data_IF_323337986938
#
_entry.id   IF_323337986938
#
_cell.length_a   1.000
_cell.length_b   1.000
_cell.length_c   1.000
_cell.angle_alpha   90.00
_cell.angle_beta   90.00
_cell.angle_gamma   90.00
#
_symmetry.space_group_name_H-M   'P 1'
#
loop_
_entity.id
_entity.type
_entity.pdbx_description
1 polymer ?
#
# COMPACT_ATOMS: atom_id res chain seq x y z
N UNK A 1 2.23 -0.98 19.24
CA UNK A 1 0.90 -0.82 19.66
C UNK A 1 0.43 -1.20 18.31
N UNK A 2 -0.93 -1.65 18.36
CA UNK A 2 -1.88 -1.79 17.02
C UNK A 2 -1.56 -0.53 16.12
N UNK A 3 -1.77 -0.43 15.19
CA UNK A 3 -2.19 0.39 14.48
C UNK A 3 -2.85 0.63 13.45
N UNK A 4 -3.60 1.50 12.93
CA UNK A 4 -4.73 2.13 11.91
C UNK A 4 -3.92 2.68 10.78
N UNK A 5 -4.19 2.13 9.27
CA UNK A 5 -3.69 2.63 8.04
C UNK A 5 -4.10 3.42 7.32
N UNK A 6 -4.22 5.05 7.28
CA UNK A 6 -5.33 5.88 6.74
C UNK A 6 -5.26 6.49 5.60
N UNK A 7 -4.06 6.08 4.95
CA UNK A 7 -3.57 6.06 3.07
C UNK A 7 -2.60 5.55 3.09
N UNK A 8 -2.43 5.08 1.73
CA UNK A 8 -1.66 4.55 1.05
C UNK A 8 -0.84 5.22 -0.77
N UNK A 9 0.28 5.59 -0.51
CA UNK A 9 0.35 6.41 -1.89
C UNK A 9 1.98 5.75 -2.54
N UNK A 10 1.52 5.10 -3.62
CA UNK A 10 2.66 5.02 -4.43
C UNK A 10 3.35 5.77 -4.99
N UNK A 11 4.93 5.75 -4.11
CA UNK A 11 6.26 6.09 -5.04
C UNK A 11 7.09 5.74 -5.81
N UNK A 12 7.37 6.14 -6.70
CA UNK A 12 8.44 5.86 -8.02
C UNK A 12 9.04 6.54 -8.90
N UNK A 13 9.59 6.26 -9.83
CA UNK A 13 9.58 7.43 -11.10
C UNK A 13 9.45 6.67 -12.35
N UNK A 14 10.13 6.72 -13.17
CA UNK A 14 9.61 6.46 -15.01
C UNK A 14 8.83 5.32 -14.85
N UNK A 15 9.69 4.08 -14.38
CA UNK A 15 9.68 2.45 -14.44
C UNK A 15 8.03 2.13 -13.60
N UNK A 16 7.94 2.48 -12.71
CA UNK A 16 7.34 1.94 -11.75
C UNK A 16 5.36 2.52 -12.63
N UNK A 17 4.57 1.11 -12.24
CA UNK A 17 3.61 0.91 -13.32
C UNK A 17 2.48 0.58 -12.28
N UNK A 18 2.70 0.40 -11.25
CA UNK A 18 1.88 -0.29 -10.18
C UNK A 18 2.19 -0.64 -8.60
N UNK A 19 1.33 -0.23 -7.74
CA UNK A 19 2.24 -0.99 -6.69
C UNK A 19 0.93 -1.34 -5.67
N UNK A 20 0.93 -2.38 -4.80
CA UNK A 20 0.51 -3.45 -3.92
C UNK A 20 1.03 -2.67 -2.46
N UNK A 21 -0.04 -3.39 -1.42
CA UNK A 21 0.28 -3.07 -0.17
C UNK A 21 -0.45 -4.61 0.42
N UNK A 22 -0.10 -5.20 1.09
CA UNK A 22 -0.41 -6.63 1.79
C UNK A 22 0.03 -6.44 3.36
N UNK A 23 -0.66 -7.34 4.09
CA UNK A 23 -0.37 -6.91 5.64
C UNK A 23 -0.10 -8.68 5.44
N UNK A 24 0.58 -9.47 5.79
CA UNK A 24 1.22 -10.63 6.50
C UNK A 24 1.28 -10.93 8.05
N UNK A 25 0.34 -12.03 8.33
CA UNK A 25 0.28 -12.46 9.81
C UNK A 25 1.27 -13.60 9.98
N UNK A 26 2.48 -13.39 10.77
CA UNK A 26 3.55 -14.21 10.61
C UNK A 26 3.08 -15.51 11.37
N UNK A 27 2.38 -15.22 12.81
CA UNK A 27 1.29 -16.25 13.33
C UNK A 27 0.58 -17.37 12.63
N UNK A 28 0.03 -17.19 11.55
CA UNK A 28 -1.15 -17.68 10.77
C UNK A 28 -0.34 -18.30 9.00
N UNK A 29 0.97 -17.39 8.86
CA UNK A 29 1.42 -17.31 7.87
C UNK A 29 0.39 -16.96 5.82
N UNK A 30 -0.62 -15.98 6.42
CA UNK A 30 -1.72 -15.72 5.86
C UNK A 30 -1.18 -14.15 5.15
N UNK A 31 -1.73 -14.06 3.91
CA UNK A 31 -1.37 -12.65 3.40
C UNK A 31 -2.85 -11.85 2.85
N UNK A 32 -3.01 -10.70 3.25
CA UNK A 32 -4.28 -10.06 3.15
C UNK A 32 -3.74 -8.60 2.22
N UNK A 33 -4.82 -8.74 1.11
CA UNK A 33 -4.03 -7.69 0.56
C UNK A 33 -4.97 -6.42 0.57
N UNK A 34 -4.73 -5.73 1.53
CA UNK A 34 -5.01 -3.92 1.53
C UNK A 34 -4.86 -3.27 0.49
N UNK A 35 -4.02 -2.86 -0.48
CA UNK A 35 -4.66 -2.02 -1.72
C UNK A 35 -3.82 -2.35 -2.84
N UNK A 36 -4.28 -2.50 -4.06
CA UNK A 36 -3.87 -2.39 -5.14
C UNK A 36 -3.72 -1.40 -6.02
N UNK A 37 -2.75 -0.33 -6.41
CA UNK A 37 -2.54 0.96 -7.45
C UNK A 37 -2.10 0.00 -8.62
N UNK A 38 -2.68 0.16 -10.05
CA UNK A 38 -2.72 -0.34 -11.07
C UNK A 38 -2.95 0.78 -12.18
N UNK A 39 -2.24 0.85 -13.07
CA UNK A 39 -1.95 1.83 -14.69
C UNK A 39 -1.81 3.17 -13.88
N UNK A 40 -0.74 2.67 -12.38
CA UNK A 40 -0.25 4.40 -11.88
C UNK A 40 0.91 4.94 -12.93
N UNK A 41 0.99 5.95 -12.87
CA UNK A 41 2.19 7.18 -13.45
C UNK A 41 2.61 8.14 -12.51
N UNK A 42 4.07 8.58 -12.98
CA UNK A 42 4.61 9.14 -12.26
C UNK A 42 3.94 10.88 -12.47
N UNK A 43 3.19 11.05 -13.37
CA UNK A 43 2.82 12.45 -13.21
C UNK A 43 1.88 13.04 -12.14
N UNK A 44 1.32 11.97 -11.52
CA UNK A 44 0.75 13.06 -9.61
C UNK A 44 1.02 11.67 -8.66
N UNK A 45 1.97 11.95 -7.49
CA UNK A 45 1.87 10.88 -6.49
C UNK A 45 0.91 11.05 -5.52
N UNK A 46 0.03 10.62 -5.94
CA UNK A 46 -1.85 10.87 -5.06
C UNK A 46 -2.03 9.80 -4.35
N UNK A 47 -2.16 10.63 -2.43
CA UNK A 47 -2.36 9.71 -1.47
C UNK A 47 -4.17 9.24 -1.87
N UNK A 48 -3.84 7.92 -1.73
CA UNK A 48 -5.48 6.99 -1.56
C UNK A 48 -5.60 7.00 -0.54
N UNK A 49 -6.69 7.89 0.27
CA UNK A 49 -7.47 7.66 1.44
C UNK A 49 -8.30 6.98 1.78
N UNK A 50 -8.18 6.07 3.13
CA UNK A 50 -9.40 4.88 3.18
C UNK A 50 -10.41 5.64 3.49
N UNK A 51 -11.37 5.14 3.35
CA UNK A 51 -13.08 5.43 3.67
C UNK A 51 -12.72 4.95 5.57
N UNK A 52 -13.11 5.17 6.48
CA UNK A 52 -13.11 5.35 7.87
C UNK A 52 -13.49 4.08 7.79
N UNK A 53 -14.23 3.51 7.28
CA UNK A 53 -14.64 1.71 8.02
C UNK A 53 -14.00 0.81 6.68
N UNK A 54 -13.22 1.25 5.91
CA UNK A 54 -12.42 0.56 5.14
C UNK A 54 -10.79 0.39 5.20
N UNK A 55 -10.63 1.83 6.25
CA UNK A 55 -8.60 1.45 6.79
C UNK A 55 -8.67 0.68 7.61
N UNK A 56 -7.64 -0.36 7.08
CA UNK A 56 -6.92 -0.88 7.53
C UNK A 56 -6.65 -1.28 8.63
N UNK A 57 -6.53 -2.06 9.60
CA UNK A 57 -6.49 -2.36 11.12
C UNK A 57 -5.83 -3.62 11.21
N UNK A 58 -3.71 -2.95 11.76
CA UNK A 58 -2.78 -3.68 11.96
C UNK A 58 -2.53 -4.41 13.34
N UNK A 59 -2.73 -5.23 13.42
CA UNK A 59 -2.14 -5.87 15.09
C UNK A 59 -0.88 -5.53 15.12
N UNK A 60 -0.36 -5.78 16.53
CA UNK A 60 0.94 -5.61 16.46
C UNK A 60 1.72 -6.91 16.48
N UNK A 61 2.69 -6.81 15.35
CA UNK A 61 3.48 -8.18 15.28
C UNK A 61 2.97 -8.35 13.85
N UNK A 62 2.31 -7.98 12.97
CA UNK A 62 2.39 -7.73 11.93
C UNK A 62 3.15 -7.15 10.85
N UNK A 63 3.66 -7.72 9.38
CA UNK A 63 4.35 -7.47 8.74
C UNK A 63 4.02 -7.06 7.35
N UNK A 64 3.74 -5.35 6.97
CA UNK A 64 3.64 -4.58 5.67
C UNK A 64 4.61 -5.24 4.78
N UNK A 65 4.08 -5.92 3.29
CA UNK A 65 4.24 -6.40 2.28
C UNK A 65 4.11 -4.89 1.24
N UNK A 66 5.53 -4.78 0.66
CA UNK A 66 4.86 -4.10 -0.39
C UNK A 66 5.38 -4.34 -1.57
N UNK A 67 5.03 -4.62 -2.89
CA UNK A 67 5.11 -4.73 -3.80
C UNK A 67 5.45 -4.01 -5.24
N UNK A 68 6.13 -3.45 -5.75
CA UNK A 68 6.42 -2.36 -6.40
C UNK A 68 6.64 -3.31 -7.74
N UNK A 69 5.76 -2.95 -8.73
CA UNK A 69 5.73 -3.33 -10.31
C UNK A 69 6.44 -2.54 -11.60
N UNK A 70 7.15 -2.99 -11.96
CA UNK A 70 8.11 -1.62 -12.93
C UNK A 70 8.17 -2.37 -14.49
N UNK A 71 7.79 -1.18 -15.27
CA UNK A 71 7.74 -1.68 -16.77
C UNK A 71 8.95 -1.00 -17.38
N UNK A 72 10.10 -1.72 -18.09
CA UNK A 72 11.07 -1.23 -18.52
C UNK A 72 11.46 -1.66 -20.07
N UNK A 73 10.21 -2.31 -20.82
CA UNK A 73 9.54 -2.09 -22.02
C UNK A 73 9.84 -0.62 -22.42
N UNK A 74 10.33 -0.80 -24.17
CA UNK A 74 9.95 0.54 -25.48
C UNK A 74 8.62 0.73 -25.26
N UNK A 75 7.66 0.02 -24.66
CA UNK A 75 6.05 0.18 -24.40
C UNK A 75 5.82 1.15 -23.65
N UNK A 76 6.50 1.30 -23.10
CA UNK A 76 6.21 2.18 -21.81
C UNK A 76 6.73 3.69 -21.65
N UNK A 77 5.97 4.67 -22.26
CA UNK A 77 5.82 5.87 -22.85
C UNK A 77 6.51 6.76 -21.64
N UNK A 78 6.49 6.21 -20.65
CA UNK A 78 7.22 7.13 -19.46
C UNK A 78 8.66 6.99 -19.22
N UNK A 79 8.90 5.55 -19.82
CA UNK A 79 10.40 5.18 -19.70
C UNK A 79 11.74 5.79 -20.83
N UNK A 80 12.36 6.84 -20.59
CA UNK A 80 12.96 6.94 -21.47
C UNK A 80 14.37 6.56 -22.26
N UNK A 81 14.15 5.45 -21.57
CA UNK A 81 15.89 4.29 -22.57
C UNK A 81 15.56 2.87 -21.66
N UNK A 82 14.12 2.54 -22.54
CA UNK A 82 14.47 0.97 -22.34
C UNK A 82 15.93 0.22 -22.13
N UNK A 83 17.18 0.72 -22.70
CA UNK A 83 18.12 -0.37 -22.73
C UNK A 83 19.06 0.33 -21.80
N UNK A 84 18.92 1.50 -20.92
CA UNK A 84 19.60 1.42 -19.67
C UNK A 84 19.11 0.82 -18.77
N UNK A 85 20.44 0.34 -17.70
CA UNK A 85 20.60 -0.18 -16.36
C UNK A 85 20.20 0.85 -15.84
N UNK A 86 19.15 0.75 -14.70
CA UNK A 86 18.85 1.09 -13.67
C UNK A 86 18.49 0.71 -12.18
N UNK A 87 18.80 1.28 -11.51
CA UNK A 87 19.29 1.07 -10.09
C UNK A 87 18.54 2.47 -9.19
N UNK A 88 18.34 2.09 -7.85
CA UNK A 88 18.08 2.79 -6.64
C UNK A 88 18.88 4.20 -7.03
N UNK A 89 18.32 5.43 -7.15
CA UNK A 89 18.53 6.83 -6.91
C UNK A 89 17.75 7.61 -6.78
N UNK A 90 17.99 9.25 -6.86
CA UNK A 90 17.00 10.59 -6.81
C UNK A 90 16.59 11.48 -7.73
N UNK A 91 17.69 10.70 -8.99
CA UNK A 91 16.98 11.25 -10.00
C UNK A 91 15.96 10.56 -10.71
N UNK A 92 15.04 11.34 -11.25
CA UNK A 92 13.71 10.88 -11.99
C UNK A 92 14.36 10.14 -13.10
N UNK A 93 15.45 9.83 -13.24
CA UNK A 93 15.98 8.85 -14.22
C UNK A 93 16.44 7.16 -13.82
N UNK A 94 16.89 7.36 -12.58
CA UNK A 94 16.98 6.28 -11.22
C UNK A 94 15.47 6.11 -11.03
N UNK A 95 15.54 5.00 -10.06
CA UNK A 95 14.39 4.25 -9.52
C UNK A 95 14.28 4.46 -7.78
N UNK A 96 12.72 4.74 -7.51
CA UNK A 96 12.67 4.37 -6.35
C UNK A 96 12.01 3.39 -6.16
N UNK A 97 11.11 3.07 -4.76
CA UNK A 97 10.66 1.53 -4.42
C UNK A 97 9.70 1.81 -3.31
N UNK A 98 9.25 2.54 -2.26
CA UNK A 98 9.22 3.06 -1.26
C UNK A 98 7.40 3.34 -1.42
N UNK A 99 6.82 3.93 -0.05
CA UNK A 99 5.46 4.18 -0.77
C UNK A 99 5.56 5.01 0.57
N UNK A 100 4.69 6.37 0.54
CA UNK A 100 4.08 6.69 1.78
C UNK A 100 3.05 6.53 2.21
N UNK A 101 3.06 6.13 3.71
CA UNK A 101 1.71 5.73 4.09
C UNK A 101 1.34 6.26 5.45
N UNK A 102 0.12 7.03 5.98
CA UNK A 102 -0.06 7.09 6.76
C UNK A 102 -0.92 6.49 8.04
N UNK A 103 -0.53 6.65 9.30
CA UNK A 103 -0.31 5.36 10.13
C UNK A 103 -1.24 6.42 11.51
N UNK A 104 -1.98 5.56 11.97
CA UNK A 104 -2.51 6.32 13.37
C UNK A 104 -2.64 5.47 14.56
N UNK A 105 -1.36 5.72 14.85
CA UNK A 105 -1.14 4.46 16.78
C UNK A 105 -2.90 4.73 17.88
N UNK A 106 -2.88 3.10 17.55
CA UNK A 106 -4.10 2.95 18.29
C UNK A 106 -3.46 2.35 19.91
N UNK A 107 -4.20 2.55 20.76
CA UNK A 107 -3.82 1.77 21.79
C UNK A 107 -5.14 0.41 21.94
N UNK A 108 -4.74 -0.67 23.09
CA UNK A 108 -5.56 -1.98 22.87
C UNK A 108 -6.95 -2.14 22.57
N UNK A 109 -7.43 -0.79 23.20
CA UNK A 109 -9.07 -0.65 23.75
C UNK A 109 -9.42 -0.61 22.89
N UNK A 110 -8.97 0.98 22.24
CA UNK A 110 -9.53 1.41 20.80
C UNK A 110 -9.72 0.45 19.75
N UNK A 111 -8.27 -0.21 19.50
CA UNK A 111 -8.44 -1.47 18.41
C UNK A 111 -9.39 -2.29 18.32
N UNK A 112 -9.56 -2.72 19.69
CA UNK A 112 -10.67 -4.25 20.13
C UNK A 112 -11.92 -3.36 19.76
N UNK A 113 -12.46 -2.09 20.20
CA UNK A 113 -13.65 -1.18 19.90
C UNK A 113 -14.03 -1.29 18.44
N UNK A 114 -13.19 -0.92 17.39
CA UNK A 114 -12.91 -1.04 16.17
C UNK A 114 -12.95 -2.40 15.31
N UNK A 115 -12.36 -3.57 15.98
CA UNK A 115 -12.59 -4.74 15.48
C UNK A 115 -13.86 -4.83 15.91
N UNK A 116 -14.71 -4.59 16.46
CA UNK A 116 -15.86 -5.45 17.45
C UNK A 116 -17.10 -4.82 16.53
N UNK A 117 -16.91 -3.19 16.18
CA UNK A 117 -18.35 -2.66 15.31
C UNK A 117 -17.84 -2.71 13.76
N UNK A 118 -16.68 -3.43 13.26
CA UNK A 118 -16.59 -4.06 12.45
C UNK A 118 -17.70 -5.46 11.82
N UNK A 119 -17.09 -5.96 13.14
CA UNK A 119 -17.75 -7.42 12.67
C UNK A 119 -19.40 -7.39 13.24
N UNK A 120 -20.19 -6.47 13.83
CA UNK A 120 -21.52 -6.41 14.22
C UNK A 120 -21.99 -5.49 12.78
N UNK A 121 -21.17 -4.80 12.16
CA UNK A 121 -21.74 -4.30 10.86
C UNK A 121 -22.01 -5.24 9.91
N UNK A 122 -21.01 -6.00 9.56
CA UNK A 122 -20.70 -7.44 8.28
C UNK A 122 -21.90 -8.25 8.66
N UNK A 123 -22.37 -8.36 10.02
CA UNK A 123 -23.54 -9.52 10.14
C UNK A 123 -24.84 -8.60 9.75
N UNK A 124 -24.80 -7.23 10.65
CA UNK A 124 -26.21 -6.68 10.24
C UNK A 124 -26.56 -6.18 8.60
N UNK A 125 -25.25 -6.32 7.35
CA UNK A 125 -25.18 -6.30 6.14
C UNK A 125 -25.71 -7.62 5.49
N UNK A 126 -25.45 -8.58 6.11
CA UNK A 126 -26.06 -9.92 5.56
C UNK A 126 -27.37 -10.60 6.22
N UNK A 127 -27.91 -10.38 6.62
CA UNK A 127 -29.78 -10.84 7.12
C UNK A 127 -30.19 -9.48 6.29
#
# INVERSE_FOLDING_TARGET
TPVRIDSFQPHGHFRLVGKTLEIFDPKTGELEMVSSVSDWTNDWHTSHIYAENAAPLVPAGSVLVITGYYDNTAGNKQNPDPNQWVGRGSRSADEMSHAWIAVTHLDDESYEQLVAERESRKQTDND
#
